data_IF_067161853151
#
_entry.id   IF_067161853151
#
_cell.length_a   1.000
_cell.length_b   1.000
_cell.length_c   1.000
_cell.angle_alpha   90.00
_cell.angle_beta   90.00
_cell.angle_gamma   90.00
#
_symmetry.space_group_name_H-M   'P 1'
#
loop_
_entity.id
_entity.type
_entity.pdbx_description
1 polymer ?
#
# COMPACT_ATOMS: atom_id res chain seq x y z
N UNK A 1 17.69 -7.35 -7.87
CA UNK A 1 16.60 -7.55 -7.50
C UNK A 1 15.99 -6.09 -8.26
N UNK A 2 16.00 -5.81 -9.13
CA UNK A 2 15.36 -5.47 -9.73
C UNK A 2 13.67 -4.07 -9.30
N UNK A 3 13.93 -2.87 -9.15
CA UNK A 3 13.32 -2.26 -8.52
C UNK A 3 11.56 -1.99 -9.15
N UNK A 4 10.50 -2.55 -8.49
CA UNK A 4 8.90 -2.46 -9.12
C UNK A 4 9.25 -1.34 -9.93
N UNK A 5 8.96 -0.46 -9.56
CA UNK A 5 8.97 1.00 -10.81
C UNK A 5 9.85 0.53 -12.15
N UNK A 6 10.37 -0.36 -12.33
CA UNK A 6 11.34 -0.21 -13.29
C UNK A 6 10.62 -1.74 -14.64
N UNK A 7 9.77 -2.21 -13.81
CA UNK A 7 9.37 -3.44 -14.39
C UNK A 7 7.51 -3.19 -14.41
N UNK A 8 6.85 -2.64 -13.46
CA UNK A 8 5.96 -2.42 -13.65
C UNK A 8 5.34 -1.35 -14.69
N UNK A 9 3.74 -1.21 -15.04
CA UNK A 9 3.46 -0.82 -16.38
C UNK A 9 3.62 0.72 -15.49
N UNK A 10 3.94 1.58 -16.76
CA UNK A 10 3.67 3.27 -16.52
C UNK A 10 2.23 3.84 -17.19
N UNK A 11 1.29 3.90 -16.21
CA UNK A 11 -0.22 4.56 -16.47
C UNK A 11 -0.11 5.71 -16.59
N UNK A 12 -0.35 6.88 -17.12
CA UNK A 12 -0.29 8.02 -17.45
C UNK A 12 -1.19 8.38 -16.17
N UNK A 13 -1.54 9.46 -15.77
CA UNK A 13 -2.20 10.32 -14.77
C UNK A 13 -2.38 9.14 -13.61
N UNK A 14 -1.65 8.35 -13.14
CA UNK A 14 -1.65 7.30 -11.93
C UNK A 14 -1.15 8.07 -10.78
N UNK A 15 -1.90 8.33 -9.74
CA UNK A 15 -1.43 8.57 -8.37
C UNK A 15 -0.06 7.23 -7.93
N UNK A 16 -0.53 6.41 -7.34
CA UNK A 16 0.27 5.65 -7.14
C UNK A 16 -0.67 4.43 -7.32
N UNK A 17 0.40 3.17 -7.75
CA UNK A 17 -0.17 1.84 -7.83
C UNK A 17 0.34 0.89 -6.73
N UNK A 18 -0.36 0.03 -6.24
CA UNK A 18 -0.04 -0.73 -5.38
C UNK A 18 -0.34 -2.41 -5.73
N UNK A 19 0.90 -3.46 -5.80
CA UNK A 19 0.90 -4.78 -5.94
C UNK A 19 0.05 -4.72 -4.04
N UNK A 20 -0.70 -5.95 -4.24
CA UNK A 20 -1.34 -6.03 -3.09
C UNK A 20 -1.91 -8.50 -3.18
N UNK A 21 -1.35 -8.47 -1.61
CA UNK A 21 -2.04 -10.10 -1.68
C UNK A 21 -3.31 -10.50 -1.72
N UNK A 22 -4.45 -9.65 -1.38
CA UNK A 22 -5.66 -8.98 -1.10
C UNK A 22 -5.97 -7.94 -2.30
N UNK A 23 -7.10 -8.10 -2.61
CA UNK A 23 -8.11 -7.44 -3.62
C UNK A 23 -8.27 -6.16 -2.53
N UNK A 24 -7.87 -4.93 -2.29
CA UNK A 24 -8.46 -3.74 -1.86
C UNK A 24 -9.78 -3.89 -1.35
N UNK A 25 -10.49 -3.53 0.09
CA UNK A 25 -11.52 -2.51 -0.22
C UNK A 25 -11.75 -1.35 -0.75
N UNK A 26 -12.80 -0.46 -0.87
CA UNK A 26 -12.98 0.94 -1.12
C UNK A 26 -12.05 1.50 0.36
N UNK A 27 -12.79 1.30 1.54
CA UNK A 27 -12.33 2.10 2.94
C UNK A 27 -10.45 1.69 2.82
N UNK A 28 -9.64 0.64 2.42
CA UNK A 28 -8.34 0.47 1.82
C UNK A 28 -8.04 1.57 1.07
N UNK A 29 -8.52 1.44 -0.48
CA UNK A 29 -7.93 2.39 -1.48
C UNK A 29 -8.25 3.80 -0.68
N UNK A 30 -9.31 4.44 -0.11
CA UNK A 30 -9.28 5.60 0.57
C UNK A 30 -8.06 6.01 1.42
N UNK A 31 -7.57 4.91 3.07
CA UNK A 31 -6.47 4.85 3.35
C UNK A 31 -5.27 4.87 2.83
N UNK A 32 -5.23 4.43 1.84
CA UNK A 32 -3.94 4.53 0.96
C UNK A 32 -3.27 5.81 0.15
N UNK A 33 -4.85 6.10 0.09
CA UNK A 33 -5.02 7.36 -0.76
C UNK A 33 -3.99 8.61 0.43
N UNK A 34 -4.29 8.06 1.28
CA UNK A 34 -4.03 9.20 2.66
C UNK A 34 -2.40 8.88 3.09
N UNK A 35 -1.94 7.67 2.79
CA UNK A 35 -0.32 7.41 3.21
C UNK A 35 0.48 7.74 1.56
N UNK A 36 0.36 7.35 0.76
CA UNK A 36 1.09 7.69 -0.88
C UNK A 36 0.98 8.77 -1.19
N UNK A 37 1.82 9.46 -1.65
CA UNK A 37 2.21 10.77 -1.90
C UNK A 37 1.40 10.50 -3.98
N UNK A 38 0.92 11.43 -4.54
CA UNK A 38 0.40 11.08 -6.01
C UNK A 38 1.72 11.42 -7.15
N UNK A 39 2.54 10.52 -6.91
CA UNK A 39 3.95 10.89 -7.42
C UNK A 39 4.21 9.56 -8.85
N UNK A 40 2.96 8.51 -8.74
CA UNK A 40 2.67 7.62 -9.99
C UNK A 40 3.82 5.98 -9.86
N UNK A 41 4.29 6.09 -8.90
CA UNK A 41 4.91 5.01 -8.15
C UNK A 41 3.84 3.70 -7.51
N UNK A 42 4.76 2.84 -8.42
CA UNK A 42 4.12 1.30 -7.40
C UNK A 42 4.73 1.46 -5.86
N UNK A 43 4.05 0.80 -5.29
CA UNK A 43 4.25 0.34 -4.12
C UNK A 43 3.83 -1.38 -3.11
N UNK A 44 4.63 -1.44 -2.45
CA UNK A 44 3.86 -3.30 -2.24
C UNK A 44 3.68 -3.47 -1.19
N UNK A 45 1.99 -4.31 -1.08
CA UNK A 45 1.18 -3.40 -0.13
C UNK A 45 0.66 -5.47 0.23
N UNK A 46 1.27 -6.05 1.66
CA UNK A 46 1.14 -7.03 1.86
C UNK A 46 0.26 -7.07 3.39
N UNK A 47 -0.90 -7.55 2.96
CA UNK A 47 -1.61 -7.50 4.55
C UNK A 47 -1.59 -8.64 5.06
N UNK A 48 -1.00 -8.82 6.68
CA UNK A 48 -1.51 -9.88 7.22
C UNK A 48 -2.50 -9.66 8.42
N UNK A 49 -2.76 -10.50 9.30
CA UNK A 49 -3.95 -10.36 10.18
C UNK A 49 -3.40 -9.26 11.18
N UNK A 50 -2.10 -9.12 11.64
CA UNK A 50 -1.82 -8.27 12.58
C UNK A 50 -1.10 -6.67 12.36
N UNK A 51 -0.77 -6.92 10.97
CA UNK A 51 0.25 -6.02 10.32
C UNK A 51 -0.04 -6.06 9.24
N UNK A 52 0.64 -4.76 8.25
CA UNK A 52 1.13 -4.55 6.89
C UNK A 52 2.27 -4.42 6.53
N UNK A 53 2.55 -4.83 5.43
CA UNK A 53 4.37 -4.64 4.99
C UNK A 53 4.16 -3.67 4.05
N UNK A 54 4.55 -2.59 3.99
CA UNK A 54 4.20 -1.15 2.73
C UNK A 54 5.99 -1.23 2.07
N UNK A 55 6.18 -1.54 1.43
CA UNK A 55 7.63 -1.20 0.37
C UNK A 55 9.09 -2.38 1.71
N UNK A 56 8.16 -3.25 2.04
CA UNK A 56 8.95 -4.13 2.65
C UNK A 56 9.04 -3.30 4.37
N UNK A 57 8.29 -2.48 4.49
CA UNK A 57 8.39 -2.00 6.03
C UNK A 57 7.01 -2.43 7.02
N UNK A 58 7.39 -2.96 7.76
CA UNK A 58 6.63 -3.29 8.99
C UNK A 58 5.30 -2.14 9.12
N UNK A 59 4.27 -2.00 8.94
CA UNK A 59 2.80 -1.24 9.80
C UNK A 59 2.10 -2.33 10.63
N UNK A 60 2.18 -1.54 12.11
CA UNK A 60 0.91 -2.34 12.79
C UNK A 60 -0.68 -1.53 12.89
N UNK A 61 -1.34 -2.68 12.41
CA UNK A 61 -2.56 -2.25 12.83
C UNK A 61 -2.52 -1.97 14.10
N UNK A 62 -3.13 -0.56 14.33
CA UNK A 62 -2.98 -0.57 16.05
C UNK A 62 -5.06 -0.57 15.97
N UNK A 63 -4.98 -1.84 16.73
CA UNK A 63 -6.20 -2.20 17.38
C UNK A 63 -6.49 -0.79 18.44
N UNK A 64 -7.77 -0.39 17.69
CA UNK A 64 -8.43 0.90 18.43
C UNK A 64 -8.72 0.67 19.95
N UNK A 65 -8.87 -0.88 20.49
CA UNK A 65 -8.87 -1.36 21.29
C UNK A 65 -8.09 -1.25 22.85
N UNK A 66 -6.78 -0.86 22.37
CA UNK A 66 -5.72 -0.54 23.28
C UNK A 66 -5.82 0.85 23.16
N UNK A 67 -6.81 1.81 22.86
CA UNK A 67 -6.43 3.34 23.37
C UNK A 67 -7.45 3.62 24.75
N UNK A 68 -8.31 2.56 25.46
CA UNK A 68 -9.14 2.56 26.21
C UNK A 68 -8.88 1.90 27.74
#
# INVERSE_FOLDING_TARGET
MNDINEIMPKIPYMKWGALMNRAPTNDKVTELNKIFPPNGKWHTVFEEKDHSYIDGKIIWKKDKKAWT
#
